data_IF_249258143375
#
_entry.id   IF_249258143375
#
_cell.length_a   1.000
_cell.length_b   1.000
_cell.length_c   1.000
_cell.angle_alpha   90.00
_cell.angle_beta   90.00
_cell.angle_gamma   90.00
#
_symmetry.space_group_name_H-M   'P 1'
#
loop_
_entity.id
_entity.type
_entity.pdbx_description
1 polymer ?
#
# COMPACT_ATOMS: atom_id res chain seq x y z
N UNK A 1 -12.18 12.25 17.66
CA UNK A 1 -11.32 11.39 16.66
C UNK A 1 -9.93 13.21 17.06
N UNK A 2 -8.88 12.80 16.63
CA UNK A 2 -7.72 13.27 16.63
C UNK A 2 -6.78 13.01 15.59
N UNK A 3 -6.55 14.20 14.61
CA UNK A 3 -5.93 14.40 13.30
C UNK A 3 -4.91 15.14 13.65
N UNK A 4 -3.59 14.66 13.04
CA UNK A 4 -2.77 15.24 12.78
C UNK A 4 -2.23 15.36 11.42
N UNK A 5 -2.15 16.71 10.84
CA UNK A 5 -1.62 16.61 9.24
C UNK A 5 -0.04 17.11 9.96
N UNK A 6 0.97 16.58 9.30
CA UNK A 6 2.29 16.28 8.96
C UNK A 6 2.98 17.00 7.75
N UNK A 7 4.14 18.12 7.53
CA UNK A 7 4.37 18.52 6.36
C UNK A 7 5.62 18.77 6.69
N UNK A 8 6.63 19.54 5.95
CA UNK A 8 8.29 20.21 6.10
C UNK A 8 7.51 21.59 5.33
N UNK A 9 7.31 22.61 5.99
CA UNK A 9 7.23 23.91 5.58
C UNK A 9 8.26 24.69 4.46
N UNK A 10 9.78 24.13 5.20
CA UNK A 10 10.59 24.93 4.09
C UNK A 10 10.46 24.35 2.64
N UNK A 11 10.17 22.91 2.42
CA UNK A 11 10.01 22.38 1.09
C UNK A 11 8.44 22.65 0.63
N UNK A 12 7.78 22.78 0.85
CA UNK A 12 6.48 23.60 0.64
C UNK A 12 6.79 24.76 -0.32
N UNK A 13 7.45 25.73 0.63
CA UNK A 13 7.65 27.05 0.11
C UNK A 13 8.95 26.59 -0.95
N UNK A 14 9.84 25.63 -0.66
CA UNK A 14 10.98 25.73 -1.67
C UNK A 14 10.32 25.14 -3.39
N UNK A 15 9.28 24.40 -2.95
CA UNK A 15 8.63 23.94 -4.20
C UNK A 15 7.67 25.00 -5.11
N UNK A 16 7.05 25.58 -3.95
CA UNK A 16 5.96 26.51 -5.07
C UNK A 16 6.37 28.20 -4.81
N UNK A 17 7.59 28.53 -4.06
CA UNK A 17 8.17 29.84 -3.90
C UNK A 17 6.80 30.91 -3.44
N UNK A 18 6.62 32.02 -4.19
CA UNK A 18 5.90 32.73 -4.31
C UNK A 18 4.40 32.12 -4.15
N UNK A 19 3.92 30.73 -4.07
CA UNK A 19 2.24 30.20 -4.42
C UNK A 19 2.41 29.53 -3.31
N UNK A 20 2.97 29.31 -2.70
CA UNK A 20 2.93 28.44 -1.13
C UNK A 20 1.91 28.77 -0.39
N UNK A 21 1.51 30.28 -0.14
CA UNK A 21 0.22 30.37 0.12
C UNK A 21 -0.96 29.53 0.17
N UNK A 22 -1.22 29.01 -1.20
CA UNK A 22 -2.15 28.61 -1.69
C UNK A 22 -2.52 27.00 -1.27
N UNK A 23 -1.22 26.57 -1.12
CA UNK A 23 -1.13 25.30 -0.22
C UNK A 23 -1.82 25.51 1.21
N UNK A 24 -1.38 26.19 1.49
CA UNK A 24 -1.12 26.61 3.33
C UNK A 24 -2.97 26.97 3.75
N UNK A 25 -3.32 27.56 2.82
CA UNK A 25 -5.21 28.17 2.34
C UNK A 25 -5.78 26.32 2.41
N UNK A 26 -5.10 25.85 1.52
CA UNK A 26 -6.14 24.54 1.58
C UNK A 26 -5.62 23.82 2.88
N UNK A 27 -4.44 23.90 3.62
CA UNK A 27 -4.16 23.12 4.51
C UNK A 27 -4.99 23.88 6.07
N UNK A 28 -5.30 24.77 5.82
CA UNK A 28 -6.37 25.88 6.86
C UNK A 28 -7.64 25.41 7.04
N UNK A 29 -8.25 25.38 5.62
CA UNK A 29 -9.07 24.46 5.16
C UNK A 29 -9.38 22.97 5.68
N UNK A 30 -9.03 22.41 5.20
CA UNK A 30 -9.07 21.04 6.61
C UNK A 30 -9.47 21.18 7.78
N UNK A 31 -8.23 21.96 8.20
CA UNK A 31 -8.32 22.17 9.69
C UNK A 31 -9.74 22.64 10.52
N UNK A 32 -9.97 23.71 9.57
CA UNK A 32 -11.32 24.28 9.86
C UNK A 32 -12.36 23.43 9.32
N UNK A 33 -12.11 22.47 8.55
CA UNK A 33 -13.75 21.38 8.57
C UNK A 33 -13.41 20.42 9.65
N UNK A 34 -12.09 20.09 10.07
CA UNK A 34 -12.30 18.98 11.02
C UNK A 34 -12.61 19.37 12.31
N UNK A 35 -12.11 20.88 12.48
CA UNK A 35 -12.64 21.34 13.68
C UNK A 35 -14.21 21.44 13.77
N UNK A 36 -15.20 21.91 12.35
CA UNK A 36 -16.43 21.86 12.38
C UNK A 36 -17.39 20.84 12.72
N UNK A 37 -16.41 19.24 12.03
CA UNK A 37 -16.57 18.22 12.51
C UNK A 37 -16.67 17.91 14.10
N UNK A 38 -16.16 18.58 14.51
CA UNK A 38 -15.96 18.42 16.31
C UNK A 38 -14.65 17.42 16.40
N UNK A 39 -13.59 17.50 15.49
CA UNK A 39 -12.41 16.79 15.47
C UNK A 39 -11.45 17.37 16.01
N UNK A 40 -10.47 17.05 16.50
CA UNK A 40 -9.22 17.52 17.44
C UNK A 40 -8.16 17.58 16.40
N UNK A 41 -7.84 18.63 15.32
CA UNK A 41 -7.28 18.71 14.50
C UNK A 41 -5.79 19.62 14.64
N UNK A 42 -5.05 19.78 14.44
CA UNK A 42 -3.29 19.95 14.41
C UNK A 42 -2.37 20.22 12.88
N UNK A 43 -1.87 21.05 12.57
CA UNK A 43 -0.87 20.54 11.81
C UNK A 43 0.46 20.47 12.87
N UNK A 44 1.79 19.70 12.47
CA UNK A 44 2.37 19.45 12.82
C UNK A 44 3.68 19.81 11.60
N UNK A 45 4.54 20.89 11.52
CA UNK A 45 5.35 21.55 10.95
C UNK A 45 6.99 21.04 10.93
N UNK A 46 7.25 19.63 10.97
CA UNK A 46 8.43 19.09 10.74
C UNK A 46 9.85 19.99 11.45
N UNK A 47 10.08 21.15 10.46
CA UNK A 47 10.90 21.89 10.08
C UNK A 47 10.83 23.05 10.65
N UNK A 48 9.50 23.13 11.79
CA UNK A 48 9.76 24.59 12.17
C UNK A 48 10.08 24.58 14.02
N UNK A 49 11.17 25.16 14.05
CA UNK A 49 11.42 24.72 15.94
C UNK A 49 10.25 25.01 16.70
N UNK A 50 9.20 25.98 16.66
CA UNK A 50 8.33 26.36 17.83
C UNK A 50 6.77 25.33 17.42
N UNK A 51 6.65 24.70 16.49
CA UNK A 51 5.81 23.51 16.27
C UNK A 51 6.34 22.39 16.86
N UNK A 52 8.02 21.53 16.78
CA UNK A 52 8.14 20.57 17.29
C UNK A 52 8.49 20.89 18.99
N UNK A 53 8.66 22.51 18.85
CA UNK A 53 8.77 22.49 20.45
C UNK A 53 7.36 21.77 21.18
N UNK A 54 6.54 21.73 20.90
CA UNK A 54 4.76 21.53 21.42
C UNK A 54 5.14 20.22 21.73
N UNK A 55 6.09 19.60 21.00
CA UNK A 55 6.02 18.08 21.41
C UNK A 55 7.36 18.06 22.08
N UNK A 56 8.32 18.51 22.05
CA UNK A 56 9.57 18.53 22.56
C UNK A 56 10.38 17.51 21.94
N UNK A 57 10.16 17.72 20.63
CA UNK A 57 11.24 17.57 20.15
C UNK A 57 12.44 18.55 18.87
N UNK A 58 14.02 18.19 18.50
CA UNK A 58 14.13 19.07 17.53
C UNK A 58 13.48 18.84 16.04
N UNK A 59 13.99 20.19 15.55
CA UNK A 59 13.04 20.10 14.31
C UNK A 59 13.74 19.59 13.34
N UNK A 60 13.28 19.01 12.47
CA UNK A 60 13.79 17.88 11.23
C UNK A 60 14.60 19.60 10.75
N UNK A 61 15.82 19.14 10.25
CA UNK A 61 16.87 19.96 9.74
C UNK A 61 17.14 19.61 7.93
N UNK A 62 17.01 18.26 7.90
CA UNK A 62 16.87 18.34 6.14
C UNK A 62 15.67 17.31 6.47
N UNK A 63 14.28 18.17 5.61
CA UNK A 63 12.93 17.32 5.67
C UNK A 63 13.22 16.15 4.73
N UNK A 64 14.81 15.82 3.74
CA UNK A 64 14.79 14.49 2.63
C UNK A 64 15.32 13.82 3.33
N UNK A 65 15.86 13.72 5.05
CA UNK A 65 16.72 12.70 6.09
C UNK A 65 15.42 12.13 6.45
N UNK A 66 15.04 10.55 5.48
CA UNK A 66 14.29 9.87 5.89
C UNK A 66 14.36 9.56 7.30
N UNK A 67 15.47 9.70 8.21
CA UNK A 67 15.41 9.09 9.78
C UNK A 67 14.95 10.09 10.30
N UNK A 68 15.67 11.40 10.18
CA UNK A 68 15.19 12.16 11.10
C UNK A 68 13.51 12.94 10.79
N UNK A 69 12.94 12.49 9.49
CA UNK A 69 11.33 12.45 9.32
C UNK A 69 10.49 11.33 9.75
N UNK A 70 11.30 10.14 9.78
CA UNK A 70 10.73 9.40 10.91
C UNK A 70 10.56 9.67 12.20
N UNK A 71 11.68 9.85 12.79
CA UNK A 71 12.20 10.44 14.14
C UNK A 71 10.88 11.08 14.90
N UNK A 72 10.73 12.17 13.81
CA UNK A 72 9.90 13.10 13.95
C UNK A 72 8.42 13.08 13.87
N UNK A 73 8.07 12.17 13.08
CA UNK A 73 6.74 11.59 13.08
C UNK A 73 6.35 10.57 14.20
N UNK A 74 7.40 9.97 14.64
CA UNK A 74 7.26 8.81 15.68
C UNK A 74 7.30 9.96 17.44
N UNK A 75 7.93 11.01 17.50
CA UNK A 75 7.85 11.72 18.56
C UNK A 75 6.39 12.38 18.54
N UNK A 76 5.95 12.87 17.24
CA UNK A 76 4.59 13.67 17.61
C UNK A 76 3.42 12.21 17.89
N UNK A 77 3.35 11.53 17.11
CA UNK A 77 2.61 10.17 17.14
C UNK A 77 2.48 9.95 18.88
N UNK A 78 4.14 9.89 19.48
CA UNK A 78 4.40 9.31 21.37
C UNK A 78 3.68 10.46 21.67
N UNK A 79 3.80 11.46 21.38
CA UNK A 79 3.26 12.88 22.34
C UNK A 79 1.72 12.85 22.24
N UNK A 80 1.01 12.90 20.71
CA UNK A 80 -0.23 12.91 20.85
C UNK A 80 -1.06 12.08 20.67
N UNK A 81 -0.69 10.73 20.21
CA UNK A 81 -1.34 9.57 19.68
C UNK A 81 -2.69 9.50 19.03
N UNK A 82 -2.50 10.49 17.77
CA UNK A 82 -3.51 10.69 16.92
C UNK A 82 -4.39 9.49 16.52
N UNK A 83 -5.96 9.26 16.50
CA UNK A 83 -6.34 8.19 15.43
C UNK A 83 -5.97 8.46 14.02
N UNK A 84 -5.78 9.10 13.36
CA UNK A 84 -4.96 9.39 12.06
C UNK A 84 -4.16 10.69 11.83
N UNK A 85 -3.25 10.34 10.99
CA UNK A 85 -1.95 11.25 10.51
C UNK A 85 -2.17 11.41 8.77
N UNK A 86 -2.39 12.28 8.54
CA UNK A 86 -2.42 12.70 7.15
C UNK A 86 -0.79 13.34 6.55
N UNK A 87 0.04 12.95 5.83
CA UNK A 87 1.28 12.98 5.15
C UNK A 87 0.80 13.91 4.33
N UNK A 88 1.65 15.31 4.34
CA UNK A 88 0.80 16.36 3.06
C UNK A 88 1.97 16.15 1.80
N UNK A 89 1.56 16.37 0.93
CA UNK A 89 2.53 16.25 0.03
C UNK A 89 3.19 15.43 -1.25
N UNK A 90 3.57 15.05 -1.75
CA UNK A 90 4.49 13.82 -3.06
C UNK A 90 6.09 13.53 -2.04
N UNK A 91 7.13 13.41 -2.86
CA UNK A 91 8.11 12.43 -2.04
C UNK A 91 9.25 13.86 -1.79
N UNK A 92 8.70 14.98 -2.78
CA UNK A 92 9.83 15.73 -2.38
C UNK A 92 9.73 16.92 -1.38
N UNK A 93 8.23 16.70 -0.47
CA UNK A 93 7.67 17.11 0.19
C UNK A 93 8.04 16.43 1.67
N UNK A 94 7.49 15.06 2.20
CA UNK A 94 7.74 14.49 2.85
C UNK A 94 8.19 13.03 2.16
N UNK A 95 8.95 12.58 2.36
CA UNK A 95 9.65 11.94 2.03
C UNK A 95 9.11 10.48 1.86
N UNK A 96 8.73 9.60 1.23
CA UNK A 96 8.21 7.97 1.35
C UNK A 96 9.60 7.19 1.93
N UNK A 97 9.47 6.72 2.91
CA UNK A 97 11.03 5.64 3.29
C UNK A 97 11.31 4.78 2.72
N UNK A 98 12.54 4.72 1.85
CA UNK A 98 13.12 3.62 0.74
C UNK A 98 13.62 2.70 1.78
N UNK A 99 12.41 1.22 1.30
CA UNK A 99 13.07 -0.44 1.77
C UNK A 99 13.07 -0.72 1.05
N UNK A 100 14.79 -1.60 1.80
CA UNK A 100 15.12 -2.49 0.82
C UNK A 100 14.04 -3.46 0.23
N UNK A 101 14.09 -3.61 -1.10
CA UNK A 101 13.66 -5.47 -1.62
C UNK A 101 14.13 -6.17 -1.33
N UNK A 102 14.03 -7.31 -0.49
CA UNK A 102 14.62 -8.84 -0.22
C UNK A 102 13.79 -10.27 -1.26
N UNK A 103 13.00 -9.31 -1.91
CA UNK A 103 12.39 -10.47 -2.94
C UNK A 103 13.48 -10.86 -3.75
N UNK A 104 13.83 -12.65 -3.88
CA UNK A 104 14.89 -13.13 -4.90
C UNK A 104 14.92 -12.20 -5.88
N UNK A 105 15.98 -12.00 -6.46
CA UNK A 105 16.49 -11.74 -8.07
C UNK A 105 14.92 -10.60 -8.57
N UNK A 106 14.43 -10.20 -7.68
CA UNK A 106 13.84 -8.80 -8.19
C UNK A 106 15.01 -7.37 -8.43
N UNK A 107 15.00 -6.73 -9.47
CA UNK A 107 15.92 -5.84 -10.02
C UNK A 107 15.07 -4.57 -9.42
N UNK A 108 14.71 -4.42 -8.73
CA UNK A 108 14.17 -3.39 -7.54
C UNK A 108 14.53 -3.52 -6.83
N UNK A 109 15.52 -2.17 -6.01
CA UNK A 109 16.42 -2.46 -4.78
C UNK A 109 15.84 -1.76 -4.06
N UNK A 110 14.73 -1.03 -3.96
CA UNK A 110 13.80 -0.27 -3.22
C UNK A 110 12.36 -0.02 -2.72
N UNK A 111 11.28 -0.07 -1.63
CA UNK A 111 10.29 -0.18 -2.15
C UNK A 111 9.72 0.77 -1.43
N UNK A 112 9.45 2.47 -2.45
CA UNK A 112 8.85 3.35 -1.59
C UNK A 112 7.50 3.42 -0.49
N UNK A 113 7.84 3.73 0.10
CA UNK A 113 6.59 3.56 1.60
C UNK A 113 6.04 4.08 2.68
N UNK A 114 5.15 4.01 2.84
CA UNK A 114 4.25 5.00 4.04
C UNK A 114 4.00 3.95 4.86
N UNK A 115 4.23 2.59 4.92
CA UNK A 115 4.12 1.71 6.16
C UNK A 115 5.08 1.70 7.28
N UNK A 116 6.32 2.31 7.24
CA UNK A 116 7.61 3.10 8.66
C UNK A 116 6.42 3.93 9.51
N UNK A 117 6.16 5.07 8.61
CA UNK A 117 5.81 6.09 9.08
C UNK A 117 3.77 5.49 10.33
N UNK A 118 3.49 4.10 9.69
CA UNK A 118 2.36 3.36 10.27
C UNK A 118 2.80 2.64 11.14
N UNK A 119 4.18 2.55 11.59
CA UNK A 119 4.69 1.48 12.27
C UNK A 119 5.22 2.47 14.16
N UNK A 120 5.16 1.76 15.01
CA UNK A 120 6.32 2.17 16.30
C UNK A 120 7.45 1.72 15.94
N UNK A 121 7.99 0.91 15.11
CA UNK A 121 9.37 0.53 15.23
C UNK A 121 9.96 1.78 14.85
N UNK A 122 11.48 2.03 15.04
CA UNK A 122 12.93 3.28 14.83
C UNK A 122 12.91 3.15 13.47
N UNK A 123 13.61 4.21 12.92
CA UNK A 123 14.11 4.02 11.47
C UNK A 123 14.72 2.56 11.44
N UNK A 124 14.70 2.21 10.12
CA UNK A 124 15.60 1.20 9.43
C UNK A 124 15.10 0.88 7.86
N UNK A 125 15.78 0.22 7.31
CA UNK A 125 15.90 -0.01 5.83
C UNK A 125 14.98 -1.40 5.61
N UNK A 126 14.85 -2.57 6.47
CA UNK A 126 14.58 -3.70 6.73
C UNK A 126 13.08 -3.41 6.23
N UNK A 127 12.08 -4.51 5.75
CA UNK A 127 10.75 -4.14 5.81
C UNK A 127 9.89 -4.88 7.00
N UNK A 128 10.82 -6.37 7.31
CA UNK A 128 10.63 -6.88 8.29
C UNK A 128 10.31 -6.13 9.64
N UNK A 129 11.26 -4.92 10.27
CA UNK A 129 10.57 -4.09 10.69
C UNK A 129 9.77 -3.22 11.07
N UNK A 130 8.57 -3.47 9.90
CA UNK A 130 7.25 -2.26 10.08
C UNK A 130 6.21 -3.31 9.68
N UNK A 131 6.77 -5.24 9.95
CA UNK A 131 5.49 -5.67 9.43
C UNK A 131 4.12 -6.27 11.17
N UNK A 132 4.19 -4.70 12.01
CA UNK A 132 3.52 -4.61 13.51
C UNK A 132 3.14 -3.28 12.96
N UNK A 133 2.49 -2.89 12.12
CA UNK A 133 1.82 -1.20 12.04
C UNK A 133 0.53 -1.06 13.10
N UNK A 134 0.79 0.11 13.72
CA UNK A 134 0.04 0.45 14.39
C UNK A 134 -0.60 1.99 14.47
N UNK A 135 -0.30 2.27 13.15
CA UNK A 135 -1.55 3.57 13.49
C UNK A 135 -2.18 3.83 11.63
N UNK A 136 -3.07 4.61 11.99
CA UNK A 136 -3.77 5.41 10.32
C UNK A 136 -2.87 5.89 9.89
N UNK A 137 -2.65 5.54 8.56
CA UNK A 137 -1.74 6.65 7.86
C UNK A 137 -2.49 6.64 6.14
N UNK A 138 -2.65 8.23 6.09
CA UNK A 138 -3.10 8.23 4.66
C UNK A 138 -1.52 9.21 4.45
N UNK A 139 -1.89 9.68 2.73
CA UNK A 139 -0.91 10.64 1.98
C UNK A 139 -1.78 11.25 1.31
N UNK A 140 -1.98 13.21 1.30
CA UNK A 140 -2.68 14.28 0.51
C UNK A 140 -1.97 14.57 -0.37
N UNK A 141 -1.18 13.87 -1.63
CA UNK A 141 -0.16 14.50 -2.28
C UNK A 141 -0.67 14.87 -3.00
N UNK A 142 0.52 16.18 -3.40
CA UNK A 142 0.76 16.68 -4.74
C UNK A 142 1.67 16.14 -5.89
N UNK A 143 1.75 17.09 -6.93
CA UNK A 143 2.62 15.87 -8.18
C UNK A 143 4.50 16.39 -7.87
N UNK A 144 4.83 15.53 -7.53
CA UNK A 144 6.02 15.46 -6.96
C UNK A 144 7.29 16.21 -8.29
N UNK A 145 7.92 16.71 -8.27
CA UNK A 145 8.74 17.65 -9.17
C UNK A 145 7.94 18.84 -9.73
N UNK A 146 6.96 19.08 -9.67
CA UNK A 146 6.13 20.06 -10.58
C UNK A 146 6.29 21.29 -9.73
N UNK A 147 6.50 22.27 -10.12
CA UNK A 147 6.58 23.60 -9.08
C UNK A 147 5.57 24.71 -9.70
N UNK A 148 4.95 24.01 -10.09
CA UNK A 148 3.73 25.09 -11.21
C UNK A 148 2.54 24.52 -10.68
N UNK A 149 1.40 25.35 -10.96
CA UNK A 149 -0.37 25.39 -10.33
C UNK A 149 -0.68 24.06 -10.73
N UNK A 150 -0.49 23.29 -11.35
CA UNK A 150 -0.55 21.83 -12.24
C UNK A 150 -0.65 21.25 -10.89
N UNK A 151 0.82 20.97 -10.54
CA UNK A 151 1.23 20.29 -9.06
C UNK A 151 0.25 20.60 -7.87
N UNK A 152 -0.20 21.97 -7.93
CA UNK A 152 -0.71 22.36 -6.67
C UNK A 152 -2.46 21.77 -6.90
N UNK A 153 -3.08 21.40 -8.41
CA UNK A 153 -4.24 21.62 -8.71
C UNK A 153 -4.58 20.37 -7.48
N UNK A 154 -3.50 18.94 -8.10
CA UNK A 154 -3.89 17.85 -7.58
C UNK A 154 -4.00 17.97 -6.07
N UNK A 155 -3.45 18.59 -5.45
CA UNK A 155 -3.23 18.70 -4.00
C UNK A 155 -4.62 19.45 -3.71
N UNK A 156 -5.30 20.90 -4.08
CA UNK A 156 -6.27 21.51 -3.74
C UNK A 156 -7.36 20.38 -4.27
N UNK A 157 -7.67 19.44 -5.49
CA UNK A 157 -8.43 18.50 -6.07
C UNK A 157 -8.70 17.62 -4.71
N UNK A 158 -7.05 17.16 -4.23
CA UNK A 158 -7.60 16.00 -3.31
C UNK A 158 -8.33 16.27 -1.57
N UNK A 159 -7.94 18.11 -1.11
CA UNK A 159 -8.31 18.38 -0.40
C UNK A 159 -9.82 18.92 -0.36
N UNK A 160 -10.19 18.96 -1.32
CA UNK A 160 -11.40 19.39 -1.75
C UNK A 160 -12.61 18.37 -1.81
N UNK A 161 -11.71 16.64 -2.61
CA UNK A 161 -12.73 15.44 -1.99
C UNK A 161 -12.38 15.06 -0.54
N UNK A 162 -11.85 15.78 -0.01
CA UNK A 162 -11.80 15.61 1.90
C UNK A 162 -12.77 16.03 2.45
N UNK A 163 -13.23 16.97 1.61
CA UNK A 163 -13.93 17.88 2.20
C UNK A 163 -15.35 17.96 2.20
N UNK A 164 -15.69 17.91 0.96
CA UNK A 164 -17.27 16.88 0.39
C UNK A 164 -17.27 15.77 0.58
N UNK A 165 -16.47 14.87 0.97
CA UNK A 165 -16.31 13.39 1.90
C UNK A 165 -17.51 13.48 2.83
N UNK A 166 -18.27 12.56 2.72
CA UNK A 166 -19.69 12.25 3.87
C UNK A 166 -20.10 10.65 4.02
N UNK A 167 -20.27 9.82 4.85
CA UNK A 167 -20.25 8.83 5.23
C UNK A 167 -21.26 7.68 4.65
N UNK A 168 -20.88 7.61 3.48
CA UNK A 168 -22.14 6.60 2.68
C UNK A 168 -22.35 5.26 3.16
N UNK A 169 -23.48 4.86 3.09
CA UNK A 169 -23.81 3.53 3.52
C UNK A 169 -23.38 2.60 2.90
N UNK A 170 -23.26 1.56 3.03
CA UNK A 170 -22.77 -0.18 2.62
C UNK A 170 -23.15 -0.44 1.05
N UNK A 171 -24.48 0.16 0.95
CA UNK A 171 -25.19 0.74 -0.15
C UNK A 171 -24.70 0.68 -1.28
N UNK A 172 -23.67 1.87 -1.05
CA UNK A 172 -23.36 2.71 -2.00
C UNK A 172 -22.09 2.43 -2.37
N UNK A 173 -21.84 0.95 -2.14
CA UNK A 173 -20.23 0.59 -2.56
C UNK A 173 -20.31 -0.79 -2.80
N UNK A 174 -21.76 -0.96 -3.65
CA UNK A 174 -22.12 -2.54 -3.97
C UNK A 174 -21.60 -2.53 -5.23
N UNK A 175 -21.71 -1.84 -6.15
CA UNK A 175 -20.84 -1.70 -7.61
C UNK A 175 -19.36 -1.54 -8.13
N UNK A 176 -18.88 -2.49 -8.58
CA UNK A 176 -17.17 -2.13 -8.53
C UNK A 176 -17.17 -2.61 -9.94
N UNK A 177 -16.42 -1.78 -10.63
CA UNK A 177 -15.59 -2.20 -11.60
C UNK A 177 -14.43 -3.06 -11.63
N UNK A 178 -14.68 -3.77 -12.38
CA UNK A 178 -13.59 -4.21 -12.29
C UNK A 178 -12.73 -4.29 -13.48
N UNK A 179 -11.48 -4.33 -13.81
CA UNK A 179 -10.93 -4.54 -15.13
C UNK A 179 -9.63 -5.20 -14.70
N UNK A 180 -9.23 -6.56 -15.27
CA UNK A 180 -7.96 -7.52 -15.45
C UNK A 180 -7.53 -7.87 -16.47
N UNK A 181 -6.41 -7.96 -16.63
CA UNK A 181 -5.55 -8.68 -17.56
C UNK A 181 -5.79 -10.23 -17.75
N UNK A 182 -6.48 -10.47 -18.89
CA UNK A 182 -7.11 -11.71 -19.13
C UNK A 182 -6.35 -13.27 -18.79
N UNK A 183 -4.94 -13.17 -18.74
CA UNK A 183 -4.12 -14.20 -18.21
C UNK A 183 -4.11 -14.31 -16.47
N UNK A 184 -4.61 -13.26 -15.95
CA UNK A 184 -4.59 -13.19 -14.39
C UNK A 184 -6.08 -13.39 -14.39
N UNK A 185 -7.21 -13.94 -14.87
CA UNK A 185 -8.64 -14.25 -14.44
C UNK A 185 -9.11 -14.81 -13.38
N UNK A 186 -8.13 -15.83 -13.45
CA UNK A 186 -8.18 -17.22 -12.40
C UNK A 186 -7.88 -16.49 -11.24
N UNK A 187 -6.33 -15.46 -10.44
CA UNK A 187 -6.20 -14.85 -9.70
C UNK A 187 -7.25 -14.01 -8.91
N UNK A 188 -7.88 -13.19 -10.25
CA UNK A 188 -8.67 -11.81 -10.35
C UNK A 188 -10.25 -12.80 -9.24
N UNK A 189 -10.77 -13.87 -10.26
CA UNK A 189 -11.53 -14.64 -9.78
C UNK A 189 -11.76 -15.18 -8.32
N UNK A 190 -10.48 -15.84 -7.79
CA UNK A 190 -10.24 -16.22 -6.53
C UNK A 190 -10.35 -14.98 -5.70
N UNK A 191 -9.89 -14.13 -5.72
CA UNK A 191 -9.73 -13.35 -4.62
C UNK A 191 -11.42 -12.29 -4.58
N UNK A 192 -11.80 -12.27 -6.09
CA UNK A 192 -13.04 -11.54 -5.83
C UNK A 192 -13.98 -12.23 -5.18
N UNK A 193 -13.97 -13.85 -5.04
CA UNK A 193 -15.35 -14.46 -4.51
C UNK A 193 -14.76 -14.66 -2.70
N UNK A 194 -13.93 -13.79 -2.48
CA UNK A 194 -13.49 -13.39 -1.25
C UNK A 194 -14.38 -12.03 -0.22
N UNK A 195 -15.02 -11.58 -1.33
CA UNK A 195 -15.55 -10.34 -1.04
C UNK A 195 -16.61 -10.79 -0.33
N UNK A 196 -17.32 -9.60 0.78
CA UNK A 196 -18.82 -10.45 1.80
C UNK A 196 -19.58 -9.90 0.34
N UNK A 197 -20.59 -10.73 1.03
CA UNK A 197 -22.38 -10.96 0.13
C UNK A 197 -22.59 -9.29 -0.48
N UNK A 198 -23.18 -9.17 -1.44
CA UNK A 198 -23.38 -7.74 -1.52
C UNK A 198 -22.81 -7.02 -2.69
N UNK A 199 -21.73 -7.93 -3.57
CA UNK A 199 -20.83 -7.06 -4.19
C UNK A 199 -21.32 -7.53 -5.52
N UNK A 200 -21.85 -6.57 -6.21
CA UNK A 200 -22.31 -6.12 -8.04
C UNK A 200 -20.87 -6.19 -8.75
N UNK A 201 -19.82 -7.04 -9.14
CA UNK A 201 -19.05 -7.24 -9.34
C UNK A 201 -18.91 -7.04 -11.23
N UNK A 202 -18.85 -5.84 -11.86
CA UNK A 202 -18.97 -5.58 -13.52
C UNK A 202 -17.86 -6.02 -14.05
N UNK A 203 -17.39 -7.30 -14.10
CA UNK A 203 -16.23 -7.51 -14.70
C UNK A 203 -15.44 -7.71 -16.06
N UNK A 204 -14.34 -6.82 -16.83
CA UNK A 204 -14.21 -6.90 -18.36
C UNK A 204 -11.96 -7.40 -18.16
N UNK A 205 -11.85 -8.21 -18.80
CA UNK A 205 -10.71 -8.17 -19.05
C UNK A 205 -9.87 -7.64 -20.41
N UNK A 206 -9.01 -7.38 -20.13
CA UNK A 206 -8.49 -6.85 -21.22
C UNK A 206 -6.90 -7.85 -21.84
N UNK A 207 -6.95 -8.13 -22.89
CA UNK A 207 -7.91 -8.06 -24.43
C UNK A 207 -9.21 -8.96 -24.03
N UNK A 208 -10.57 -8.46 -24.58
CA UNK A 208 -10.61 -7.40 -25.91
C UNK A 208 -11.17 -6.39 -25.43
N UNK A 209 -11.07 -5.51 -24.13
CA UNK A 209 -11.19 -4.00 -23.57
C UNK A 209 -10.29 -3.61 -23.52
N UNK A 210 -10.37 -2.47 -23.67
CA UNK A 210 -9.08 -1.11 -24.07
C UNK A 210 -10.05 0.08 -23.91
N UNK A 211 -8.97 0.98 -23.45
CA UNK A 211 -8.82 2.64 -23.36
C UNK A 211 -9.48 2.76 -24.44
N UNK A 212 -10.49 4.05 -24.96
CA UNK A 212 -10.86 4.63 -23.95
C UNK A 212 -12.31 3.96 -23.42
N UNK A 213 -12.90 4.19 -21.55
CA UNK A 213 -13.77 3.57 -21.36
C UNK A 213 -14.69 4.56 -21.37
N UNK A 214 -16.21 3.77 -21.63
CA UNK A 214 -17.56 4.62 -21.13
C UNK A 214 -17.70 5.14 -19.93
N UNK A 215 -17.37 6.21 -19.50
CA UNK A 215 -17.62 7.36 -18.30
C UNK A 215 -18.98 6.79 -17.53
N UNK A 216 -19.99 5.61 -18.06
CA UNK A 216 -20.92 5.18 -16.79
C UNK A 216 -20.40 4.15 -16.34
N UNK A 217 -19.01 3.58 -16.76
CA UNK A 217 -18.84 2.16 -16.24
C UNK A 217 -17.79 3.13 -14.93
N UNK A 218 -16.87 4.30 -15.55
CA UNK A 218 -16.49 4.51 -14.59
C UNK A 218 -17.05 5.59 -13.63
N UNK A 219 -18.14 5.66 -13.97
CA UNK A 219 -19.01 6.69 -12.22
C UNK A 219 -18.92 5.32 -11.60
N UNK A 220 -18.68 4.02 -11.45
CA UNK A 220 -18.86 2.98 -10.30
C UNK A 220 -17.79 3.28 -9.11
N UNK A 221 -18.84 3.58 -7.85
CA UNK A 221 -18.16 3.85 -6.75
C UNK A 221 -16.51 3.13 -6.14
N UNK A 222 -16.38 1.90 -6.80
CA UNK A 222 -15.38 1.11 -6.52
C UNK A 222 -14.63 0.88 -8.01
N UNK A 223 -13.59 1.36 -7.97
CA UNK A 223 -12.57 0.50 -9.25
C UNK A 223 -11.33 -0.59 -8.50
N UNK A 224 -11.69 -1.78 -9.22
CA UNK A 224 -10.80 -2.99 -9.06
C UNK A 224 -10.40 -3.07 -9.80
N UNK A 225 -8.54 -2.80 -9.96
CA UNK A 225 -8.07 -2.78 -11.32
C UNK A 225 -6.36 -3.44 -11.19
N UNK A 226 -6.23 -4.99 -11.86
CA UNK A 226 -5.57 -5.64 -11.96
C UNK A 226 -4.73 -5.91 -12.97
N UNK A 227 -4.37 -5.26 -13.62
CA UNK A 227 -3.29 -4.83 -14.86
C UNK A 227 -1.92 -4.77 -14.88
N UNK A 228 -1.33 -5.11 -15.62
CA UNK A 228 0.09 -4.55 -15.74
C UNK A 228 0.43 -3.22 -15.43
N UNK A 229 1.67 -2.53 -14.80
CA UNK A 229 2.05 -1.16 -15.14
C UNK A 229 3.55 -1.11 -14.95
N UNK A 230 4.28 0.14 -15.63
CA UNK A 230 5.71 0.33 -15.93
C UNK A 230 6.18 1.64 -14.79
N UNK A 231 7.67 0.69 -14.66
CA UNK A 231 7.60 2.78 -13.75
C UNK A 231 8.17 3.65 -14.27
N UNK A 232 7.76 4.83 -14.09
CA UNK A 232 7.42 6.51 -14.85
C UNK A 232 6.35 5.99 -16.22
N UNK A 233 5.21 5.04 -16.27
CA UNK A 233 4.52 4.62 -17.20
C UNK A 233 2.62 5.42 -16.90
N UNK A 234 2.05 6.06 -17.84
CA UNK A 234 0.69 6.81 -17.36
C UNK A 234 -0.49 5.80 -17.72
N UNK A 235 0.42 4.22 -18.55
CA UNK A 235 -0.81 3.31 -19.16
C UNK A 235 -0.75 1.97 -18.33
N UNK A 236 -2.04 1.74 -17.85
CA UNK A 236 -2.00 0.10 -17.51
C UNK A 236 -2.41 -0.46 -19.02
N UNK A 237 -1.80 -1.85 -18.74
CA UNK A 237 -1.74 -2.98 -19.81
C UNK A 237 -2.83 -4.01 -19.60
N UNK A 238 -3.53 -4.50 -20.38
CA UNK A 238 -4.23 -6.30 -20.75
C UNK A 238 -3.15 -6.84 -20.73
N UNK A 239 -3.15 -8.27 -20.67
CA UNK A 239 -2.44 -9.58 -21.41
C UNK A 239 -3.21 -10.49 -22.06
N UNK A 240 -3.31 -11.31 -22.69
CA UNK A 240 -3.62 -12.48 -23.30
C UNK A 240 -2.30 -12.96 -24.11
N UNK A 241 -1.74 -14.09 -23.27
CA UNK A 241 -0.70 -14.79 -24.07
C UNK A 241 0.50 -13.24 -24.25
N UNK A 242 0.85 -13.27 -25.58
CA UNK A 242 2.47 -11.85 -25.91
C UNK A 242 1.04 -10.59 -26.11
N UNK A 243 0.03 -10.35 -25.93
CA UNK A 243 -0.57 -9.62 -26.51
C UNK A 243 -0.90 -8.43 -25.23
N UNK A 244 -0.73 -7.01 -25.16
CA UNK A 244 -0.12 -6.16 -23.96
C UNK A 244 -0.87 -5.16 -24.51
N UNK A 245 -2.16 -5.09 -24.81
CA UNK A 245 -2.64 -3.71 -24.95
C UNK A 245 -3.44 -2.59 -24.29
N UNK A 246 -3.42 -1.44 -24.39
CA UNK A 246 -3.80 -0.15 -23.36
C UNK A 246 -4.89 -0.67 -22.59
N UNK A 247 -4.91 -1.02 -21.47
CA UNK A 247 -5.72 -1.44 -21.15
C UNK A 247 -6.80 -0.20 -20.49
N UNK A 248 -5.84 0.69 -19.86
CA UNK A 248 -6.73 1.72 -19.48
C UNK A 248 -5.29 3.12 -19.54
N UNK A 249 -5.62 4.32 -19.97
CA UNK A 249 -4.76 5.46 -20.32
C UNK A 249 -5.24 6.80 -18.97
N UNK A 250 -4.38 7.08 -18.38
CA UNK A 250 -4.67 8.39 -17.47
C UNK A 250 -5.35 9.47 -17.48
N UNK A 251 -4.47 9.83 -19.10
CA UNK A 251 -5.69 10.78 -19.96
C UNK A 251 -6.69 10.87 -20.26
N UNK A 252 -7.11 9.46 -20.25
CA UNK A 252 -8.66 9.27 -20.65
C UNK A 252 -9.68 9.22 -19.52
N UNK A 253 -9.43 9.41 -17.94
CA UNK A 253 -9.71 9.85 -16.90
C UNK A 253 -10.29 11.06 -16.42
N UNK A 254 -9.51 12.05 -16.93
CA UNK A 254 -9.75 13.24 -16.68
C UNK A 254 -11.66 13.34 -16.78
N UNK A 255 -11.96 14.16 -15.52
CA UNK A 255 -13.27 13.97 -15.86
C UNK A 255 -14.30 13.06 -16.06
N UNK A 256 -13.57 12.64 -15.75
CA UNK A 256 -14.80 10.65 -16.00
C UNK A 256 -14.83 9.78 -14.98
N UNK A 257 -14.89 10.01 -13.77
CA UNK A 257 -14.76 9.64 -12.33
C UNK A 257 -15.65 10.77 -11.58
N UNK A 258 -16.53 9.87 -10.51
CA UNK A 258 -17.57 10.52 -9.18
C UNK A 258 -15.92 10.86 -8.31
N UNK A 259 -16.39 11.98 -7.57
CA UNK A 259 -15.60 12.69 -6.87
C UNK A 259 -15.99 11.52 -5.55
N UNK A 260 -15.05 10.85 -4.55
CA UNK A 260 -15.28 10.05 -3.78
C UNK A 260 -15.01 8.77 -4.74
N UNK A 261 -14.85 7.99 -5.44
CA UNK A 261 -14.34 6.65 -6.29
C UNK A 261 -13.30 6.22 -5.34
N UNK A 262 -13.60 4.92 -5.25
CA UNK A 262 -12.21 4.13 -4.58
C UNK A 262 -11.71 3.44 -5.37
N UNK A 263 -10.46 3.75 -6.07
CA UNK A 263 -9.74 2.99 -6.77
C UNK A 263 -8.59 1.93 -5.89
N UNK A 264 -8.69 0.56 -6.20
CA UNK A 264 -7.69 -0.50 -5.81
C UNK A 264 -6.84 -0.94 -6.95
N UNK A 265 -5.81 -0.21 -7.14
CA UNK A 265 -5.07 -0.30 -8.28
C UNK A 265 -3.65 -1.50 -7.90
N UNK A 266 -3.85 -2.94 -8.18
CA UNK A 266 -2.59 -3.88 -8.29
C UNK A 266 -1.17 -3.71 -9.21
N UNK A 267 -1.67 -2.65 -9.98
CA UNK A 267 -1.00 -2.58 -10.77
C UNK A 267 0.61 -2.42 -10.69
N UNK A 268 1.61 -2.90 -10.98
CA UNK A 268 3.42 -2.34 -10.75
C UNK A 268 3.25 -1.17 -10.71
N UNK A 269 3.89 -0.34 -9.98
CA UNK A 269 4.11 0.91 -9.95
C UNK A 269 2.92 2.44 -9.88
N UNK A 270 2.27 1.74 -9.92
CA UNK A 270 0.40 2.14 -10.06
C UNK A 270 0.65 3.61 -8.91
N UNK A 271 1.20 3.42 -8.02
CA UNK A 271 0.89 4.65 -6.78
C UNK A 271 2.22 5.35 -7.16
N UNK A 272 3.06 5.55 -7.90
CA UNK A 272 4.12 6.46 -8.02
C UNK A 272 3.90 7.78 -8.55
N UNK A 273 4.20 8.83 -8.06
CA UNK A 273 3.65 10.10 -8.04
C UNK A 273 4.27 11.28 -9.21
N UNK A 274 4.61 10.57 -10.02
CA UNK A 274 6.12 11.63 -10.58
C UNK A 274 5.36 12.34 -11.46
N UNK A 275 6.14 13.65 -12.34
CA UNK A 275 5.02 14.10 -13.45
C UNK A 275 6.67 13.64 -14.60
N UNK A 276 5.83 13.18 -15.74
CA UNK A 276 6.25 12.98 -16.78
C UNK A 276 6.29 13.67 -18.09
N UNK A 277 6.46 14.23 -19.03
CA UNK A 277 6.29 14.31 -20.34
C UNK A 277 4.88 15.26 -20.21
N UNK A 278 4.55 15.80 -19.41
CA UNK A 278 3.39 16.84 -19.15
C UNK A 278 2.28 15.99 -19.31
N UNK A 279 2.18 14.81 -19.09
CA UNK A 279 1.14 13.80 -18.64
C UNK A 279 0.88 13.09 -16.99
N UNK A 280 -0.19 13.09 -16.68
CA UNK A 280 -0.10 12.40 -15.22
C UNK A 280 -0.13 11.74 -14.81
N UNK A 281 0.81 10.81 -13.82
CA UNK A 281 0.92 9.31 -13.73
C UNK A 281 -0.88 9.33 -13.04
N UNK A 282 -1.05 7.56 -13.43
CA UNK A 282 -2.18 6.57 -13.20
C UNK A 282 -2.82 7.15 -11.62
N UNK A 283 -1.62 7.54 -10.60
CA UNK A 283 -2.16 7.57 -9.46
C UNK A 283 -2.77 9.39 -9.25
N UNK A 284 -2.18 10.24 -9.57
CA UNK A 284 -2.45 11.74 -9.91
C UNK A 284 -4.01 11.71 -10.63
N UNK A 285 -3.97 10.79 -11.48
CA UNK A 285 -5.04 10.72 -12.52
C UNK A 285 -6.34 10.73 -11.77
N UNK A 286 -6.17 9.80 -10.80
CA UNK A 286 -7.07 9.24 -10.41
C UNK A 286 -7.80 10.27 -8.87
N UNK A 287 -6.42 11.11 -8.40
CA UNK A 287 -6.84 12.11 -7.24
C UNK A 287 -7.24 13.44 -8.13
N UNK A 288 -6.47 13.81 -9.17
CA UNK A 288 -7.64 14.82 -10.16
C UNK A 288 -9.07 14.66 -10.20
N UNK A 289 -9.09 13.94 -9.99
CA UNK A 289 -10.91 13.20 -10.27
C UNK A 289 -11.39 13.73 -8.69
N UNK A 290 -10.82 13.76 -7.53
CA UNK A 290 -11.17 13.50 -6.40
C UNK A 290 -11.57 11.89 -5.66
N UNK A 291 -11.00 11.12 -6.17
CA UNK A 291 -10.79 9.40 -5.64
C UNK A 291 -9.79 9.57 -5.05
N UNK A 292 -10.13 8.45 -4.10
CA UNK A 292 -9.21 7.80 -2.86
C UNK A 292 -8.24 6.57 -3.31
N UNK A 293 -7.13 6.65 -3.89
CA UNK A 293 -6.03 5.26 -3.86
C UNK A 293 -5.54 4.60 -3.28
N UNK A 294 -5.94 2.81 -3.12
CA UNK A 294 -4.69 2.23 -2.75
C UNK A 294 -3.98 1.34 -4.02
N UNK A 295 -2.82 1.96 -4.20
CA UNK A 295 -1.68 1.54 -5.51
C UNK A 295 -0.24 1.03 -4.50
N UNK A 296 0.13 0.08 -5.66
CA UNK A 296 1.62 -0.26 -5.55
C UNK A 296 2.77 0.97 -5.78
N UNK A 297 3.40 1.33 -4.93
CA UNK A 297 4.73 1.75 -5.45
C UNK A 297 5.65 1.10 -6.09
N UNK A 298 5.22 0.07 -6.02
CA UNK A 298 6.51 -1.44 -6.75
C UNK A 298 6.22 -2.14 -7.64
N UNK A 299 6.71 -3.21 -7.92
CA UNK A 299 6.18 -4.28 -8.52
C UNK A 299 5.20 -5.20 -8.06
N UNK A 300 3.91 -4.87 -8.37
CA UNK A 300 2.91 -5.88 -7.44
C UNK A 300 3.02 -7.14 -8.09
N UNK A 301 3.16 -8.48 -7.08
CA UNK A 301 3.17 -9.51 -7.36
C UNK A 301 1.65 -10.32 -7.24
N UNK A 302 1.33 -10.87 -8.44
CA UNK A 302 0.27 -11.60 -8.36
C UNK A 302 -0.60 -13.20 -7.62
N UNK A 303 -1.25 -12.59 -7.09
CA UNK A 303 -1.68 -13.49 -6.18
C UNK A 303 -1.86 -13.45 -4.27
N UNK A 304 -0.54 -12.49 -3.99
CA UNK A 304 -0.90 -11.24 -2.94
C UNK A 304 -1.19 -9.88 -2.77
N UNK A 305 -1.00 -9.41 -4.08
CA UNK A 305 -1.87 -7.85 -4.28
C UNK A 305 -3.54 -8.19 -4.54
N UNK A 306 -3.86 -9.70 -4.89
CA UNK A 306 -5.64 -10.35 -4.79
C UNK A 306 -5.82 -10.26 -3.25
N UNK A 307 -5.24 -10.65 -2.75
CA UNK A 307 -5.41 -11.38 -1.21
C UNK A 307 -5.57 -9.49 -0.52
N UNK A 308 -4.41 -9.14 -0.32
CA UNK A 308 -4.14 -7.94 0.03
C UNK A 308 -5.55 -6.71 -0.26
N UNK A 309 -5.95 -6.78 -1.42
CA UNK A 309 -6.67 -5.66 -1.88
C UNK A 309 -8.13 -6.21 -1.89
N UNK A 310 -8.28 -7.45 -2.03
CA UNK A 310 -9.50 -8.03 -1.23
C UNK A 310 -9.98 -8.33 0.07
N UNK A 311 -9.02 -8.07 1.25
CA UNK A 311 -9.33 -7.77 2.68
C UNK A 311 -9.38 -6.47 2.28
N UNK A 312 -8.81 -5.54 2.23
CA UNK A 312 -8.99 -3.84 1.92
C UNK A 312 -10.22 -3.57 1.54
N UNK A 313 -10.48 -4.36 0.46
CA UNK A 313 -12.45 -3.82 -0.27
C UNK A 313 -13.22 -4.28 0.55
N UNK A 314 -12.95 -5.57 1.37
CA UNK A 314 -14.00 -5.88 2.57
C UNK A 314 -13.78 -4.75 3.98
N UNK A 315 -13.10 -4.46 4.42
CA UNK A 315 -12.66 -3.49 5.09
C UNK A 315 -13.76 -2.11 4.92
N UNK A 316 -13.44 -1.68 3.74
CA UNK A 316 -14.25 -0.66 2.78
C UNK A 316 -15.72 -1.01 2.56
N UNK A 317 -15.78 -1.67 2.36
CA UNK A 317 -17.53 -2.24 1.85
C UNK A 317 -18.36 -2.71 3.38
N UNK A 318 -17.42 -3.30 3.96
CA UNK A 318 -18.28 -3.88 5.08
C UNK A 318 -18.28 -3.21 6.38
N UNK A 319 -16.94 -2.38 7.21
CA UNK A 319 -16.93 -1.84 7.97
C UNK A 319 -16.63 -0.12 7.94
N UNK A 320 -17.50 0.54 9.64
CA UNK A 320 -17.80 2.12 9.86
C UNK A 320 -16.20 2.28 10.23
N UNK A 321 -15.44 2.31 9.47
CA UNK A 321 -13.86 3.25 9.69
C UNK A 321 -13.26 3.94 9.22
N UNK A 322 -12.66 4.84 9.00
CA UNK A 322 -12.04 5.64 8.43
C UNK A 322 -11.10 4.80 6.86
N UNK A 323 -10.79 5.46 5.67
CA UNK A 323 -10.09 4.46 4.87
C UNK A 323 -8.24 4.79 5.61
N UNK A 324 -7.76 5.05 5.82
CA UNK A 324 -6.57 5.19 6.83
C UNK A 324 -6.73 4.16 8.23
N UNK A 325 -7.44 3.58 8.49
CA UNK A 325 -7.82 2.76 9.79
C UNK A 325 -8.46 1.47 9.19
N UNK A 326 -9.00 1.47 7.39
CA UNK A 326 -9.31 0.27 6.80
C UNK A 326 -8.22 0.19 6.22
N UNK A 327 -6.92 0.45 5.98
CA UNK A 327 -5.65 -0.01 5.36
C UNK A 327 -5.15 -0.35 6.54
N UNK A 328 -4.66 -0.12 8.04
CA UNK A 328 -4.20 -0.79 9.39
C UNK A 328 -5.06 -1.61 9.15
N UNK A 329 -5.94 -1.96 9.15
CA UNK A 329 -7.05 -2.94 9.77
C UNK A 329 -6.41 -4.19 8.32
N UNK A 330 -6.46 -4.00 7.37
CA UNK A 330 -6.13 -4.77 6.01
C UNK A 330 -4.43 -5.56 6.22
N UNK A 331 -4.04 -4.45 6.81
CA UNK A 331 -2.52 -5.04 7.17
C UNK A 331 -2.06 -5.82 8.03
N UNK A 332 -2.86 -5.62 9.02
CA UNK A 332 -2.98 -7.15 10.18
C UNK A 332 -3.56 -8.12 9.83
N UNK A 333 -4.90 -8.07 9.09
CA UNK A 333 -5.85 -9.16 8.97
C UNK A 333 -5.13 -9.98 8.03
N UNK A 334 -3.71 -9.21 7.03
CA UNK A 334 -3.09 -10.10 6.07
C UNK A 334 -1.89 -11.03 6.61
N UNK A 335 -1.39 -9.91 7.88
CA UNK A 335 -0.19 -10.14 8.35
C UNK A 335 -0.67 -11.62 9.19
N UNK A 336 -1.70 -11.58 9.83
CA UNK A 336 -2.56 -12.74 10.21
C UNK A 336 -2.35 -13.88 9.76
N UNK A 337 -3.29 -13.73 8.25
CA UNK A 337 -3.50 -14.68 7.54
C UNK A 337 -1.99 -15.50 7.11
N UNK A 338 -1.09 -14.80 6.90
CA UNK A 338 0.13 -15.22 7.03
C UNK A 338 0.98 -16.34 7.53
N UNK A 339 0.44 -16.57 8.62
CA UNK A 339 0.86 -16.79 10.05
C UNK A 339 1.55 -18.49 9.62
N UNK A 340 2.64 -19.23 10.39
CA UNK A 340 3.27 -18.54 11.45
C UNK A 340 4.62 -17.30 10.85
N UNK A 341 4.92 -17.81 9.31
CA UNK A 341 5.96 -16.26 9.26
C UNK A 341 5.39 -15.65 7.91
N UNK A 342 5.62 -14.34 7.76
CA UNK A 342 5.82 -13.78 7.08
C UNK A 342 6.88 -13.92 5.91
N UNK A 343 6.94 -14.41 4.38
CA UNK A 343 7.84 -14.51 3.60
C UNK A 343 8.31 -13.34 3.05
N UNK A 344 9.35 -13.00 2.03
CA UNK A 344 9.42 -11.94 1.85
C UNK A 344 8.41 -11.01 0.46
N UNK A 345 7.77 -11.48 -0.25
CA UNK A 345 6.87 -11.12 -1.12
C UNK A 345 5.60 -10.43 -0.16
N UNK A 346 4.94 -11.48 0.64
CA UNK A 346 3.71 -11.40 1.58
C UNK A 346 4.35 -9.71 2.41
N UNK A 347 6.28 -9.70 3.05
CA UNK A 347 6.48 -8.29 3.51
C UNK A 347 6.59 -7.09 2.53
N UNK A 348 6.66 -7.70 1.40
CA UNK A 348 6.83 -6.48 0.13
C UNK A 348 5.43 -5.93 -0.01
N UNK A 349 4.22 -7.00 0.33
CA UNK A 349 3.23 -6.67 -0.49
C UNK A 349 2.37 -5.63 0.41
N UNK A 350 2.87 -5.84 2.02
CA UNK A 350 2.15 -5.05 2.93
C UNK A 350 3.11 -3.68 3.08
N UNK A 351 4.49 -3.61 2.47
CA UNK A 351 4.86 -2.60 2.55
C UNK A 351 4.66 -1.32 1.04
N UNK A 352 4.51 -2.06 0.01
CA UNK A 352 4.51 -1.65 -1.27
C UNK A 352 2.96 -0.71 -1.32
N UNK A 353 1.81 -1.09 -0.46
CA UNK A 353 0.71 -0.57 -0.94
C UNK A 353 0.59 0.74 -0.13
N UNK A 354 -0.11 1.93 -0.52
CA UNK A 354 -0.01 3.09 -0.45
C UNK A 354 -1.63 3.74 -0.26
N UNK A 355 -2.04 4.33 0.81
CA UNK A 355 -3.32 5.04 0.53
C UNK A 355 -2.54 6.38 0.14
N UNK A 356 -3.11 6.97 -0.91
CA UNK A 356 -3.54 8.64 -0.78
C UNK A 356 -5.16 8.61 -1.19
N UNK A 357 -5.20 10.42 -0.71
CA UNK A 357 -6.29 10.68 -0.25
C UNK A 357 -7.26 10.05 0.83
N UNK A 358 -8.61 9.83 0.51
CA UNK A 358 -9.37 8.90 1.35
C UNK A 358 -10.02 9.73 2.35
N UNK A 359 -11.37 9.39 2.83
CA UNK A 359 -12.02 9.98 3.89
C UNK A 359 -11.03 9.34 5.15
N UNK A 360 -10.58 11.02 5.79
CA UNK A 360 -9.92 10.76 7.31
C UNK A 360 -10.61 10.75 8.34
N UNK A 361 -12.56 11.08 7.60
CA UNK A 361 -13.39 11.59 9.17
C UNK A 361 -15.00 10.60 8.78
N UNK A 362 -15.23 10.80 7.44
CA UNK A 362 -16.63 10.15 7.50
C UNK A 362 -16.76 9.18 7.87
N UNK A 363 -16.67 7.84 8.18
CA UNK A 363 -16.99 6.55 8.30
C UNK A 363 -17.35 6.22 9.95
N UNK A 364 -16.53 7.23 10.84
CA UNK A 364 -16.68 7.27 12.10
C UNK A 364 -17.78 7.98 12.76
N UNK A 365 -19.11 7.02 12.44
CA UNK A 365 -20.33 7.12 13.33
C UNK A 365 -20.97 6.00 13.61
N UNK A 366 -20.20 4.90 14.00
CA UNK A 366 -20.74 3.57 14.53
C UNK A 366 -19.35 2.34 14.76
N UNK A 367 -18.44 2.56 14.61
CA UNK A 367 -17.39 2.15 15.57
C UNK A 367 -17.80 3.07 17.31
N UNK A 368 -19.15 2.51 18.03
CA UNK A 368 -18.35 3.04 19.42
C UNK A 368 -17.32 2.52 20.09
N UNK A 369 -17.72 3.79 21.03
CA UNK A 369 -16.36 4.36 22.06
C UNK A 369 -15.50 3.34 22.56
N UNK A 370 -14.09 2.94 22.10
CA UNK A 370 -13.01 2.04 22.17
C UNK A 370 -13.62 0.25 22.16
N UNK A 371 -14.33 -0.11 21.55
CA UNK A 371 -14.20 -1.47 21.10
C UNK A 371 -13.37 -1.78 19.99
N UNK A 372 -13.75 -1.33 18.71
CA UNK A 372 -12.40 -1.37 17.60
C UNK A 372 -11.13 -1.25 18.28
N UNK A 373 -10.56 -0.21 18.51
CA UNK A 373 -9.38 0.06 19.05
C UNK A 373 -8.80 -0.71 20.16
N UNK A 374 -9.40 -1.30 21.14
CA UNK A 374 -9.33 -2.19 22.38
C UNK A 374 -9.08 -3.64 20.99
N UNK A 375 -9.60 -3.71 19.90
CA UNK A 375 -9.75 -5.14 19.48
C UNK A 375 -8.37 -5.58 18.52
N UNK A 376 -7.99 -3.96 17.75
CA UNK A 376 -7.15 -4.06 16.88
C UNK A 376 -5.41 -3.75 17.86
N UNK A 377 -5.54 -3.66 19.12
CA UNK A 377 -4.38 -3.58 19.83
C UNK A 377 -4.23 -4.96 20.55
N UNK A 378 -5.24 -5.67 20.98
CA UNK A 378 -5.11 -7.09 21.07
C UNK A 378 -4.49 -7.97 19.99
N UNK A 379 -5.38 -7.85 19.08
CA UNK A 379 -4.65 -8.08 17.71
C UNK A 379 -3.57 -7.79 16.75
N UNK A 380 -2.64 -6.80 17.42
CA UNK A 380 -1.59 -6.45 17.43
C UNK A 380 -0.51 -7.25 17.89
N UNK A 381 -0.98 -7.17 19.62
CA UNK A 381 -0.46 -8.11 20.62
C UNK A 381 -0.25 -9.76 20.18
N UNK A 382 -1.24 -10.43 19.41
CA UNK A 382 -1.41 -11.52 19.16
C UNK A 382 -0.05 -11.98 17.81
N UNK A 383 -0.58 -10.47 16.87
CA UNK A 383 0.56 -11.24 15.79
C UNK A 383 2.14 -11.01 16.28
N UNK A 384 2.75 -9.86 17.28
CA UNK A 384 3.68 -9.58 17.73
C UNK A 384 4.17 -11.02 18.51
N UNK A 385 3.64 -11.65 19.07
CA UNK A 385 3.69 -12.67 19.63
C UNK A 385 3.91 -13.94 18.70
N UNK A 386 3.04 -14.09 17.85
CA UNK A 386 2.91 -15.37 16.85
C UNK A 386 3.68 -15.35 15.17
N UNK A 387 3.65 -14.07 14.95
CA UNK A 387 4.60 -14.34 13.88
C UNK A 387 6.06 -14.33 14.08
N UNK A 388 6.52 -14.93 12.95
CA UNK A 388 7.96 -14.78 12.58
C UNK A 388 7.83 -13.94 11.03
N UNK A 389 9.00 -14.02 10.43
CA UNK A 389 9.37 -13.17 9.70
C UNK A 389 10.82 -13.70 9.15
N UNK A 390 10.63 -13.86 7.45
CA UNK A 390 11.84 -14.69 6.92
C UNK A 390 12.94 -13.42 6.35
N UNK A 391 13.60 -13.88 6.75
CA UNK A 391 15.27 -13.01 6.34
C UNK A 391 15.96 -13.32 5.19
N UNK A 392 16.42 -13.31 4.21
CA UNK A 392 17.67 -13.40 2.99
C UNK A 392 19.19 -13.96 4.00
N UNK A 393 19.28 -15.43 3.76
CA UNK A 393 20.65 -15.68 4.44
C UNK A 393 21.30 -16.61 3.19
N UNK A 394 22.28 -15.78 2.55
CA UNK A 394 22.77 -16.68 1.38
C UNK A 394 23.88 -18.01 2.00
N UNK A 395 24.03 -17.62 3.43
CA UNK A 395 24.80 -19.32 3.29
C UNK A 395 24.25 -20.50 3.86
N UNK A 396 22.44 -20.18 3.84
CA UNK A 396 21.75 -21.26 3.91
C UNK A 396 21.67 -22.64 3.16
N UNK A 397 22.01 -23.61 3.18
CA UNK A 397 22.40 -24.97 2.68
C UNK A 397 20.71 -25.24 2.48
N UNK A 398 20.36 -25.67 1.45
CA UNK A 398 19.30 -26.20 0.90
C UNK A 398 19.11 -27.57 1.24
N UNK A 399 18.44 -28.29 2.37
CA UNK A 399 18.31 -29.21 2.71
C UNK A 399 18.08 -30.12 1.56
N UNK A 400 17.91 -31.55 1.90
CA UNK A 400 17.75 -32.84 0.78
C UNK A 400 16.22 -32.91 0.88
N UNK A 401 15.98 -32.75 1.79
CA UNK A 401 13.89 -32.82 2.01
C UNK A 401 13.54 -31.58 0.56
N UNK A 402 14.34 -30.84 1.03
CA UNK A 402 13.49 -29.86 -0.08
C UNK A 402 13.91 -29.84 -1.39
N UNK A 403 15.20 -30.11 -1.95
CA UNK A 403 15.63 -30.44 -2.77
C UNK A 403 14.89 -31.74 -3.94
N UNK A 404 14.30 -32.64 -3.05
CA UNK A 404 13.43 -33.79 -3.58
C UNK A 404 12.13 -33.34 -4.00
N UNK A 405 11.52 -32.05 -2.98
CA UNK A 405 10.49 -31.55 -2.79
C UNK A 405 10.18 -30.76 -4.17
N UNK A 406 11.06 -30.00 -4.41
CA UNK A 406 11.31 -29.15 -5.45
C UNK A 406 11.22 -29.80 -6.55
N UNK A 407 12.10 -30.95 -7.09
CA UNK A 407 11.57 -31.68 -8.14
C UNK A 407 10.14 -32.49 -8.07
N UNK A 408 10.03 -32.81 -7.04
CA UNK A 408 8.77 -33.33 -7.69
C UNK A 408 7.65 -32.53 -7.49
N UNK A 409 7.62 -31.52 -7.25
CA UNK A 409 6.74 -30.54 -8.08
C UNK A 409 6.68 -29.95 -9.23
N UNK A 410 8.01 -30.20 -9.44
CA UNK A 410 8.39 -29.47 -10.78
C UNK A 410 8.10 -30.29 -11.94
N UNK A 411 8.58 -31.65 -11.56
CA UNK A 411 7.76 -33.06 -12.30
C UNK A 411 6.04 -33.11 -12.63
N UNK A 412 5.44 -32.78 -11.02
CA UNK A 412 3.96 -32.68 -11.30
C UNK A 412 3.50 -31.57 -11.98
N UNK A 413 3.78 -30.35 -11.81
CA UNK A 413 3.71 -29.24 -12.77
C UNK A 413 3.71 -29.28 -14.39
N UNK A 414 4.83 -30.03 -14.41
CA UNK A 414 5.39 -29.55 -15.73
C UNK A 414 6.33 -28.27 -15.32
N UNK A 415 7.27 -27.86 -14.37
CA UNK A 415 7.95 -27.24 -14.74
C UNK A 415 9.64 -27.37 -14.87
N UNK A 416 10.21 -26.43 -15.09
CA UNK A 416 11.80 -26.22 -15.53
C UNK A 416 12.54 -25.74 -14.07
N UNK A 417 13.37 -26.33 -13.47
CA UNK A 417 13.52 -25.74 -12.43
C UNK A 417 14.72 -24.69 -12.93
N UNK A 418 15.08 -23.81 -12.36
CA UNK A 418 16.09 -23.27 -12.53
C UNK A 418 17.07 -22.95 -11.88
N UNK A 419 18.68 -22.64 -11.95
CA UNK A 419 19.50 -22.49 -11.20
C UNK A 419 19.19 -21.58 -10.10
N UNK A 420 19.82 -22.10 -9.10
CA UNK A 420 20.06 -21.16 -7.61
C UNK A 420 18.60 -21.38 -6.55
N UNK A 421 19.03 -21.38 -5.44
CA UNK A 421 18.23 -21.74 -4.22
C UNK A 421 18.41 -20.67 -3.48
N UNK A 422 17.54 -19.15 -2.67
CA UNK A 422 17.77 -18.54 -1.75
C UNK A 422 17.15 -18.89 -0.12
N UNK A 423 18.10 -19.20 0.33
CA UNK A 423 17.75 -19.51 1.76
C UNK A 423 17.45 -18.29 2.58
N UNK A 424 16.25 -18.60 3.49
CA UNK A 424 15.96 -17.51 4.13
C UNK A 424 15.96 -18.31 5.82
N UNK A 425 16.33 -17.55 6.96
CA UNK A 425 16.35 -17.49 8.34
C UNK A 425 14.84 -17.04 8.86
N UNK A 426 13.94 -17.36 9.79
CA UNK A 426 13.25 -16.78 10.17
C UNK A 426 13.15 -16.67 11.64
N UNK A 427 12.95 -14.86 11.41
CA UNK A 427 13.58 -14.42 12.78
C UNK A 427 12.13 -14.43 13.81
N UNK A 428 11.47 -13.87 14.96
CA UNK A 428 10.41 -13.64 15.63
C UNK A 428 10.25 -11.92 14.99
N UNK A 429 8.74 -11.72 15.09
CA UNK A 429 8.42 -10.08 14.73
C UNK A 429 9.31 -9.22 15.75
N UNK A 430 10.27 -9.25 16.83
CA UNK A 430 10.20 -8.23 18.10
C UNK A 430 10.97 -7.52 17.39
N UNK A 431 10.41 -6.12 17.62
CA UNK A 431 11.21 -5.01 17.46
C UNK A 431 12.53 -4.52 17.67
N UNK A 432 12.73 -5.64 18.74
CA UNK A 432 13.90 -5.41 19.50
C UNK A 432 15.38 -6.28 18.88
N UNK A 433 14.91 -7.64 18.02
CA UNK A 433 15.44 -8.95 17.48
C UNK A 433 15.61 -10.01 18.57
N UNK A 434 15.46 -10.36 19.70
CA UNK A 434 15.39 -11.59 20.35
C UNK A 434 14.71 -12.55 19.83
N UNK A 435 15.52 -13.87 19.24
CA UNK A 435 15.10 -14.86 18.58
C UNK A 435 14.57 -15.99 19.85
N UNK A 436 13.84 -15.39 21.14
CA UNK A 436 12.95 -16.28 21.58
C UNK A 436 11.67 -16.65 21.68
N UNK A 437 11.56 -17.84 20.23
CA UNK A 437 10.45 -18.61 21.49
C UNK A 437 10.18 -19.35 19.80
N UNK A 438 9.84 -19.81 18.46
CA UNK A 438 9.66 -20.60 17.52
C UNK A 438 10.74 -21.67 17.13
N UNK A 439 10.28 -22.60 17.33
CA UNK A 439 10.70 -23.94 16.56
C UNK A 439 11.89 -23.16 15.10
N UNK A 440 12.71 -24.27 14.90
CA UNK A 440 13.87 -23.51 13.19
C UNK A 440 13.09 -24.07 12.76
N UNK A 441 12.38 -22.71 11.89
CA UNK A 441 11.73 -22.41 11.08
C UNK A 441 12.63 -22.16 9.77
N UNK A 442 12.75 -22.32 8.78
CA UNK A 442 13.38 -21.74 7.70
C UNK A 442 12.53 -21.47 6.24
N UNK A 443 13.07 -20.64 5.47
CA UNK A 443 12.48 -20.55 3.95
C UNK A 443 13.50 -21.02 3.15
N UNK A 444 12.60 -21.42 1.53
CA UNK A 444 13.96 -21.55 0.71
C UNK A 444 12.95 -21.27 -0.52
N UNK A 445 13.38 -20.40 -1.20
CA UNK A 445 12.77 -20.25 -2.78
C UNK A 445 13.70 -20.23 -3.98
N UNK A 446 12.67 -20.62 -4.47
CA UNK A 446 12.88 -21.35 -6.04
C UNK A 446 12.46 -20.86 -6.98
N UNK A 447 12.86 -20.42 -8.21
CA UNK A 447 12.03 -20.19 -9.58
C UNK A 447 12.54 -21.32 -10.42
N UNK A 448 11.09 -21.65 -11.11
CA UNK A 448 10.25 -22.65 -11.76
C UNK A 448 9.61 -21.84 -13.11
N UNK A 449 10.01 -22.55 -14.34
CA UNK A 449 9.42 -22.13 -15.12
C UNK A 449 8.54 -22.98 -16.01
N UNK A 450 7.42 -22.87 -16.08
CA UNK A 450 6.21 -23.70 -16.81
C UNK A 450 6.36 -23.73 -18.02
N UNK A 451 5.68 -24.69 -18.92
CA UNK A 451 5.44 -24.69 -20.82
C UNK A 451 5.56 -23.64 -21.73
N UNK A 452 4.63 -22.85 -20.78
CA UNK A 452 4.40 -20.72 -21.64
C UNK A 452 5.49 -20.62 -21.65
N UNK A 453 6.75 -20.59 -20.76
CA UNK A 453 7.78 -19.70 -20.26
C UNK A 453 7.60 -18.56 -19.59
N UNK A 454 6.50 -19.02 -18.54
CA UNK A 454 6.31 -18.11 -17.18
C UNK A 454 7.01 -18.41 -16.52
N UNK A 455 7.56 -17.60 -15.44
CA UNK A 455 7.97 -17.63 -14.61
C UNK A 455 7.09 -17.90 -13.14
N UNK A 456 7.39 -18.56 -12.13
CA UNK A 456 6.77 -19.11 -11.08
C UNK A 456 7.78 -19.01 -9.73
N UNK A 457 8.01 -18.78 -8.42
CA UNK A 457 8.58 -18.49 -7.58
C UNK A 457 7.85 -19.77 -6.34
N UNK A 458 8.27 -20.56 -5.98
CA UNK A 458 8.12 -21.48 -5.08
C UNK A 458 8.43 -21.27 -3.58
N UNK A 459 8.42 -20.95 -2.41
CA UNK A 459 8.77 -20.77 -1.37
C UNK A 459 8.31 -21.92 -0.33
N UNK A 460 8.75 -22.51 -0.04
CA UNK A 460 9.21 -24.10 1.06
C UNK A 460 9.78 -23.50 2.24
N UNK A 461 8.44 -23.45 2.74
CA UNK A 461 8.62 -23.14 4.45
C UNK A 461 9.20 -24.66 5.24
N UNK A 462 10.32 -24.63 6.00
CA UNK A 462 10.59 -25.85 7.14
C UNK A 462 10.23 -25.55 8.18
N UNK A 463 9.77 -26.17 9.27
CA UNK A 463 9.43 -26.09 10.83
C UNK A 463 10.55 -27.48 11.05
N UNK A 464 11.08 -27.60 11.81
CA UNK A 464 11.68 -28.67 12.85
C UNK A 464 12.03 -29.49 11.51
N UNK A 465 13.02 -29.19 10.78
CA UNK A 465 13.05 -30.18 9.67
C UNK A 465 12.12 -31.17 8.92
N UNK A 466 10.93 -30.52 8.76
CA UNK A 466 9.62 -31.08 7.56
C UNK A 466 9.15 -30.10 7.24
N UNK A 467 8.71 -29.76 5.93
CA UNK A 467 8.41 -28.79 4.93
C UNK A 467 6.98 -28.86 5.46
N UNK A 468 6.42 -27.51 6.08
CA UNK A 468 5.33 -27.53 6.39
C UNK A 468 4.49 -26.90 5.83
N UNK A 469 4.58 -25.77 4.72
CA UNK A 469 4.68 -25.19 3.57
C UNK A 469 5.08 -25.19 2.29
N UNK A 470 4.17 -25.05 1.47
CA UNK A 470 4.82 -24.57 -0.20
C UNK A 470 3.64 -23.19 -0.49
N UNK A 471 4.30 -22.13 -0.61
CA UNK A 471 3.31 -21.41 -1.61
C UNK A 471 4.30 -21.13 -2.81
N UNK A 472 3.37 -20.37 -4.24
CA UNK A 472 3.70 -20.44 -5.57
C UNK A 472 3.39 -19.39 -5.54
N UNK A 473 4.12 -18.36 -6.27
CA UNK A 473 3.95 -17.01 -6.58
C UNK A 473 4.42 -17.03 -7.95
N UNK A 474 3.40 -16.22 -8.67
CA UNK A 474 3.64 -15.87 -10.24
C UNK A 474 4.65 -14.16 -10.56
N UNK A 475 5.52 -14.65 -11.59
CA UNK A 475 6.31 -13.68 -11.71
C UNK A 475 5.87 -13.44 -13.22
N UNK A 476 6.03 -12.15 -12.87
CA UNK A 476 5.96 -11.78 -14.54
C UNK A 476 6.84 -12.00 -15.82
#
# INVERSE_FOLDING_TARGET
MKIILICNQSLVEKKYGGTSYIFWLQVNRLLDFFQWKSFKASLALLDVKADMAKYHLPPVSDGMDQRQVKDAVDGIYAAEKPDCMALMGAQDILPFQMLKDTTPKSEQQFVASDLPYASDHAYSVDISAFVLPSRAVTRIPDLYGATSVEGMDIFIRTVDACLLDKPQPISAYTDVFCLYAKDWEWDTNQALAKLSPGAAVHKYDSPPHESPWDKKLLHQPIHYINLHGGPLENDFYGQRGNDFPVALNSENLEGSLDAGTIAIALCCFGGQLYYCSGKLPFANAYLANGASLLASTAIAYTGEAEEYSAIFMNHVRGSKMSMPSALLQTRLDYIASKQPVLDYYEQKTAAEFVLYGGAMGAYIQAAEEGTGRKAMKKQIEYIRESVGVARYNPDLQTPEIVRRRIQGDAQKGGYEVQPGVAGFDVVSADPAGNSAGFAEIKQYSVDMTDSLGRRHVFVYTVTEGEISDVQVYREK
#
